data_IF_706744614394
#
_entry.id   IF_706744614394
#
_cell.length_a   1.000
_cell.length_b   1.000
_cell.length_c   1.000
_cell.angle_alpha   90.00
_cell.angle_beta   90.00
_cell.angle_gamma   90.00
#
_symmetry.space_group_name_H-M   'P 1'
#
loop_
_entity.id
_entity.type
_entity.pdbx_description
1 polymer ?
#
# COMPACT_ATOMS: atom_id res chain seq x y z
N UNK A 1 -27.35 10.26 -10.32
CA UNK A 1 -26.96 10.33 -9.19
C UNK A 1 -25.63 9.58 -9.58
N UNK A 2 -24.49 10.18 -9.53
CA UNK A 2 -23.33 9.07 -9.85
C UNK A 2 -23.26 8.47 -8.68
N UNK A 3 -23.19 6.97 -8.76
CA UNK A 3 -22.76 6.29 -7.84
C UNK A 3 -20.67 5.71 -8.52
N UNK A 4 -19.77 6.90 -7.45
CA UNK A 4 -18.48 6.33 -7.93
C UNK A 4 -18.31 5.05 -7.05
N UNK A 5 -18.14 4.02 -8.05
CA UNK A 5 -17.40 3.51 -7.16
C UNK A 5 -15.61 3.19 -6.96
N UNK A 6 -15.45 4.10 -5.95
CA UNK A 6 -13.99 3.87 -5.95
C UNK A 6 -13.37 3.12 -4.50
N UNK A 7 -12.44 2.74 -5.43
CA UNK A 7 -11.90 1.33 -4.51
C UNK A 7 -11.60 2.29 -2.88
N UNK A 8 -11.25 1.08 -1.98
CA UNK A 8 -10.73 1.30 -0.19
C UNK A 8 -9.48 2.18 -0.56
N UNK A 9 -9.06 2.83 0.46
CA UNK A 9 -7.61 3.24 0.52
C UNK A 9 -6.58 1.66 0.23
N UNK A 10 -5.85 2.11 -0.28
CA UNK A 10 -4.83 1.13 -0.69
C UNK A 10 -5.09 0.13 -2.13
N UNK A 11 -6.06 0.94 -2.10
CA UNK A 11 -6.94 0.14 -3.76
C UNK A 11 -6.43 0.97 -4.74
N UNK A 12 -6.53 0.61 -5.87
CA UNK A 12 -6.65 1.77 -7.02
C UNK A 12 -7.78 0.90 -8.26
N UNK A 13 -8.11 1.46 -9.01
CA UNK A 13 -9.41 0.49 -10.00
C UNK A 13 -8.32 0.00 -10.84
N UNK A 14 -8.48 -1.04 -11.57
CA UNK A 14 -7.90 -1.98 -12.95
C UNK A 14 -8.49 -0.88 -13.88
N UNK A 15 -7.11 -1.66 -15.00
CA UNK A 15 -7.43 -0.91 -15.94
C UNK A 15 -8.66 -1.15 -16.61
N UNK A 16 -9.28 -2.42 -16.26
CA UNK A 16 -11.08 -3.57 -16.89
C UNK A 16 -11.74 -2.02 -16.03
N UNK A 17 -11.34 -1.39 -15.05
CA UNK A 17 -12.42 -0.42 -14.21
C UNK A 17 -13.53 -1.67 -12.97
N UNK A 18 -13.54 -2.52 -13.38
CA UNK A 18 -14.53 -3.06 -12.70
C UNK A 18 -13.91 -3.92 -11.13
N UNK A 19 -12.82 -4.23 -11.39
CA UNK A 19 -12.13 -4.53 -10.21
C UNK A 19 -11.31 -3.40 -9.23
N UNK A 20 -10.63 -3.69 -8.22
CA UNK A 20 -9.82 -3.16 -7.61
C UNK A 20 -8.68 -3.84 -7.45
N UNK A 21 -7.57 -3.60 -7.86
CA UNK A 21 -6.50 -3.98 -7.19
C UNK A 21 -5.67 -3.28 -6.22
N UNK A 22 -4.64 -3.82 -5.55
CA UNK A 22 -3.99 -3.46 -4.53
C UNK A 22 -2.91 -2.17 -5.46
N UNK A 23 -2.77 -1.12 -4.24
CA UNK A 23 -1.66 -0.01 -4.86
C UNK A 23 -0.47 -0.64 -4.39
N UNK A 24 0.35 -1.12 -4.93
CA UNK A 24 1.68 -1.19 -4.34
C UNK A 24 1.86 0.21 -4.14
N UNK A 25 2.48 0.70 -2.91
CA UNK A 25 2.84 1.65 -2.51
C UNK A 25 4.17 1.62 -1.92
N UNK A 26 4.83 0.44 -1.89
CA UNK A 26 6.34 0.03 -2.29
C UNK A 26 6.61 0.51 -3.72
N UNK A 27 5.79 0.49 -4.84
CA UNK A 27 6.51 0.88 -6.09
C UNK A 27 6.15 2.54 -6.51
N UNK A 28 5.10 2.88 -5.78
CA UNK A 28 4.77 4.16 -6.07
C UNK A 28 5.40 5.38 -5.05
N UNK A 29 5.88 4.48 -3.81
CA UNK A 29 6.16 5.81 -3.12
C UNK A 29 7.51 4.86 -2.49
N UNK A 30 8.88 5.48 -3.48
CA UNK A 30 10.26 4.67 -2.93
C UNK A 30 10.47 5.81 -2.13
N UNK A 31 10.71 5.00 -0.74
CA UNK A 31 10.78 5.87 0.48
C UNK A 31 9.95 5.77 1.63
N UNK A 32 8.65 4.97 1.37
CA UNK A 32 7.61 4.72 2.20
C UNK A 32 8.45 4.17 3.32
N UNK A 33 9.36 3.19 3.43
CA UNK A 33 10.18 2.20 4.47
C UNK A 33 11.36 2.95 4.55
N UNK A 34 12.16 3.05 5.48
CA UNK A 34 13.30 2.95 5.59
C UNK A 34 14.51 1.91 5.61
N UNK A 35 14.24 0.59 5.47
CA UNK A 35 14.66 -0.88 5.27
C UNK A 35 14.07 -1.22 3.85
N UNK A 36 12.84 -2.46 4.36
CA UNK A 36 12.75 -3.22 3.52
C UNK A 36 10.87 -2.87 2.92
N UNK A 37 9.90 -2.42 1.92
CA UNK A 37 9.04 -2.28 2.07
C UNK A 37 8.80 -3.45 1.48
N UNK A 38 7.70 -4.13 1.95
CA UNK A 38 6.66 -5.52 1.57
C UNK A 38 5.48 -5.03 1.15
N UNK A 39 4.62 -4.71 0.01
CA UNK A 39 3.31 -5.03 -0.51
C UNK A 39 2.66 -6.10 -0.12
N UNK A 40 1.16 -5.74 0.30
CA UNK A 40 0.56 -6.64 1.28
C UNK A 40 -1.20 -6.57 0.05
N UNK A 41 -2.06 -7.13 0.77
CA UNK A 41 -3.04 -6.69 0.48
C UNK A 41 -3.87 -5.70 1.15
N UNK A 42 -4.40 -4.68 0.61
CA UNK A 42 -4.76 -3.87 1.47
C UNK A 42 -3.68 -3.08 1.58
N UNK A 43 -2.32 -2.45 1.40
CA UNK A 43 -1.49 -1.91 2.24
C UNK A 43 -0.23 -2.55 1.74
N UNK A 44 0.80 -1.74 2.32
CA UNK A 44 2.15 -2.13 2.26
C UNK A 44 2.24 -1.83 4.04
N UNK A 45 3.75 -3.33 4.47
CA UNK A 45 4.43 -3.50 5.59
C UNK A 45 5.97 -3.55 5.61
N UNK A 46 6.03 -2.67 6.14
CA UNK A 46 7.84 -2.19 5.76
C UNK A 46 7.94 -2.73 6.98
N UNK A 47 9.28 -3.60 7.04
CA UNK A 47 10.30 -4.27 7.64
C UNK A 47 11.27 -3.85 8.01
N UNK A 48 11.87 -4.44 9.34
CA UNK A 48 13.51 -3.52 9.58
C UNK A 48 14.41 -4.93 9.61
N UNK A 49 15.14 -4.65 8.98
CA UNK A 49 16.64 -5.92 9.57
C UNK A 49 16.77 -5.99 11.09
N UNK A 50 17.24 -7.28 10.79
CA UNK A 50 17.65 -7.81 12.43
C UNK A 50 17.69 -6.70 13.26
N UNK A 51 17.50 -6.58 14.12
CA UNK A 51 17.80 -5.32 15.43
C UNK A 51 17.51 -4.49 15.65
N UNK A 52 16.69 -3.89 14.40
CA UNK A 52 16.16 -2.80 14.41
C UNK A 52 14.40 -2.91 14.43
N UNK A 53 13.99 -2.28 15.02
CA UNK A 53 12.45 -2.00 15.59
C UNK A 53 11.49 -0.79 14.69
N UNK A 54 10.83 -0.87 14.06
CA UNK A 54 9.96 -0.01 13.60
C UNK A 54 9.22 0.27 15.05
N UNK A 55 9.72 2.07 15.26
CA UNK A 55 9.40 2.61 16.15
C UNK A 55 7.54 3.30 15.38
N UNK A 56 7.19 2.18 16.45
CA UNK A 56 5.47 2.96 15.93
C UNK A 56 5.60 4.61 16.33
N UNK A 57 5.68 5.08 15.28
CA UNK A 57 4.66 6.54 16.06
C UNK A 57 2.98 6.24 16.86
N UNK A 58 3.04 6.44 17.51
CA UNK A 58 2.05 6.66 18.48
C UNK A 58 0.85 7.77 18.12
#
# INVERSE_FOLDING_TARGET
GSYRCNCKEGFKQASDGRACIDIDECLERPGICHHNCINIWGGHQCTCNAGYNLAVDN
#
